data_IF_089907117881
#
_entry.id   IF_089907117881
#
_cell.length_a   1.000
_cell.length_b   1.000
_cell.length_c   1.000
_cell.angle_alpha   90.00
_cell.angle_beta   90.00
_cell.angle_gamma   90.00
#
_symmetry.space_group_name_H-M   'P 1'
#
loop_
_entity.id
_entity.type
_entity.pdbx_description
1 polymer ?
#
# COMPACT_ATOMS: atom_id res chain seq x y z
N UNK A 1 2.09 -16.82 2.21
CA UNK A 1 1.28 -17.01 3.97
C UNK A 1 -0.35 -17.19 3.35
N UNK A 2 -1.15 -16.16 3.00
CA UNK A 2 -2.73 -15.51 2.58
C UNK A 2 -3.13 -16.84 2.02
N UNK A 3 -2.90 -17.19 0.84
CA UNK A 3 -2.95 -18.23 0.21
C UNK A 3 -2.95 -19.92 0.77
N UNK A 4 -2.22 -20.07 1.40
CA UNK A 4 -1.89 -21.30 2.76
C UNK A 4 -2.86 -21.34 3.72
N UNK A 5 -3.37 -20.00 4.27
CA UNK A 5 -3.83 -19.61 5.47
C UNK A 5 -5.33 -20.29 5.44
N UNK A 6 -5.88 -20.56 4.79
CA UNK A 6 -6.97 -21.34 4.11
C UNK A 6 -6.92 -22.75 4.04
N UNK A 7 -6.78 -23.96 5.04
CA UNK A 7 -6.45 -24.78 4.80
C UNK A 7 -6.00 -25.92 3.81
N UNK A 8 -6.24 -25.54 2.71
CA UNK A 8 -5.84 -26.19 1.25
C UNK A 8 -4.68 -26.16 0.33
N UNK A 9 -4.11 -26.79 0.71
CA UNK A 9 -2.44 -26.87 0.12
C UNK A 9 -2.48 -26.16 -1.11
N UNK A 10 -1.91 -25.00 -1.39
CA UNK A 10 -2.07 -24.48 -2.80
C UNK A 10 -0.89 -25.23 -3.56
N UNK A 11 -1.41 -25.95 -4.93
CA UNK A 11 -0.63 -26.23 -5.29
C UNK A 11 0.85 -25.58 -5.90
N UNK A 12 0.78 -23.79 -5.77
CA UNK A 12 1.43 -23.01 -6.36
C UNK A 12 3.28 -23.32 -5.58
N UNK A 13 3.59 -23.49 -6.66
CA UNK A 13 5.29 -23.02 -5.68
C UNK A 13 5.85 -21.63 -5.94
N UNK A 14 6.38 -21.54 -5.03
CA UNK A 14 7.42 -20.21 -4.30
C UNK A 14 7.56 -18.89 -5.54
N UNK A 15 8.35 -19.49 -6.49
CA UNK A 15 8.85 -19.13 -7.90
C UNK A 15 7.26 -18.46 -8.65
N UNK A 16 6.10 -19.54 -8.97
CA UNK A 16 4.99 -19.20 -9.74
C UNK A 16 4.58 -17.84 -8.93
N UNK A 17 4.70 -17.89 -7.36
CA UNK A 17 3.92 -16.94 -7.04
C UNK A 17 4.70 -15.40 -7.42
N UNK A 18 5.94 -15.70 -7.00
CA UNK A 18 7.17 -14.73 -7.33
C UNK A 18 6.80 -13.62 -8.55
N UNK A 19 7.06 -14.52 -10.05
CA UNK A 19 6.33 -14.41 -11.20
C UNK A 19 5.33 -13.66 -11.10
N UNK A 20 4.18 -13.90 -10.68
CA UNK A 20 2.61 -12.88 -10.84
C UNK A 20 2.94 -12.07 -9.81
N UNK A 21 3.60 -11.67 -8.59
CA UNK A 21 3.65 -10.75 -8.58
C UNK A 21 4.56 -9.66 -8.69
N UNK A 22 6.02 -9.98 -9.27
CA UNK A 22 6.71 -9.11 -10.26
C UNK A 22 5.73 -8.57 -11.50
N UNK A 23 5.44 -9.31 -12.60
CA UNK A 23 4.31 -9.38 -13.39
C UNK A 23 3.37 -8.37 -13.14
N UNK A 24 2.82 -8.32 -12.03
CA UNK A 24 1.60 -7.83 -11.45
C UNK A 24 2.09 -6.00 -11.07
N UNK A 25 2.51 -6.00 -10.50
CA UNK A 25 3.84 -4.82 -10.05
C UNK A 25 4.35 -3.86 -11.45
N UNK A 26 4.76 -4.61 -12.25
CA UNK A 26 5.15 -4.03 -13.53
C UNK A 26 3.91 -3.29 -14.58
N UNK A 27 2.41 -4.42 -14.23
CA UNK A 27 1.61 -4.09 -15.00
C UNK A 27 0.87 -2.57 -14.43
N UNK A 28 1.33 -2.58 -12.47
CA UNK A 28 0.41 -1.59 -12.52
C UNK A 28 1.66 -0.36 -12.39
N UNK A 29 2.81 0.05 -12.97
CA UNK A 29 3.56 0.95 -13.94
C UNK A 29 3.44 1.33 -15.04
N UNK A 30 2.75 0.25 -15.52
CA UNK A 30 2.34 0.78 -17.32
C UNK A 30 1.16 1.48 -17.17
N UNK A 31 0.23 0.94 -16.12
CA UNK A 31 -1.78 1.27 -16.59
C UNK A 31 -1.56 2.66 -15.93
N UNK A 32 -2.10 3.55 -16.73
CA UNK A 32 -2.32 4.77 -15.94
C UNK A 32 -3.37 4.55 -14.52
N UNK A 33 -3.45 5.13 -14.17
CA UNK A 33 -4.48 4.73 -12.98
C UNK A 33 -3.69 3.61 -11.85
N UNK A 34 -2.56 3.82 -11.38
CA UNK A 34 -2.09 2.82 -10.68
C UNK A 34 -2.70 1.70 -9.74
N UNK A 35 -3.04 0.62 -9.60
CA UNK A 35 -3.63 -0.67 -9.47
C UNK A 35 -4.72 -1.08 -10.27
N UNK A 36 -4.88 -0.80 -11.66
CA UNK A 36 -5.80 -1.23 -12.42
C UNK A 36 -5.74 -2.56 -13.24
N UNK A 37 -3.84 -2.72 -13.43
CA UNK A 37 -3.68 -3.83 -14.21
C UNK A 37 -2.93 -4.67 -13.44
N UNK A 38 -2.77 -4.81 -12.47
CA UNK A 38 -2.00 -5.85 -11.81
C UNK A 38 -2.56 -6.61 -10.92
N UNK A 39 -3.68 -6.15 -9.97
CA UNK A 39 -4.32 -6.67 -9.09
C UNK A 39 -5.79 -7.81 -10.47
N UNK A 40 -6.20 -7.34 -10.77
CA UNK A 40 -7.13 -8.24 -12.14
C UNK A 40 -6.42 -9.37 -12.65
N UNK A 41 -4.76 -9.06 -13.04
CA UNK A 41 -3.92 -10.28 -13.51
C UNK A 41 -3.57 -11.26 -12.60
N UNK A 42 -3.44 -10.37 -11.76
CA UNK A 42 -3.21 -11.68 -10.54
C UNK A 42 -3.99 -12.52 -10.23
N UNK A 43 -5.35 -12.03 -10.23
CA UNK A 43 -6.50 -12.75 -9.94
C UNK A 43 -7.11 -13.57 -11.36
N UNK A 44 -6.31 -13.36 -12.36
CA UNK A 44 -6.42 -14.35 -12.94
C UNK A 44 -5.46 -15.09 -13.37
N UNK A 45 -4.52 -15.06 -13.00
CA UNK A 45 -3.44 -16.04 -12.77
C UNK A 45 -3.50 -17.03 -11.74
N UNK A 46 -4.23 -16.73 -10.67
CA UNK A 46 -4.73 -17.38 -9.36
C UNK A 46 -5.62 -18.32 -9.42
N UNK A 47 -6.79 -17.96 -10.25
CA UNK A 47 -7.91 -18.43 -10.59
C UNK A 47 -7.91 -20.05 -10.74
N UNK A 48 -7.33 -20.66 -12.05
CA UNK A 48 -6.85 -21.51 -12.32
C UNK A 48 -6.72 -22.58 -11.05
N UNK A 49 -5.71 -22.16 -10.09
CA UNK A 49 -5.45 -22.86 -8.97
C UNK A 49 -5.98 -22.82 -7.79
N UNK A 50 -7.03 -21.93 -7.62
CA UNK A 50 -7.48 -21.67 -6.05
C UNK A 50 -8.67 -21.36 -6.10
N UNK A 51 -8.75 -21.02 -7.77
CA UNK A 51 -11.10 -20.76 -7.32
C UNK A 51 -10.64 -19.04 -7.76
N UNK A 52 -11.80 -18.69 -8.32
CA UNK A 52 -11.80 -16.98 -8.57
C UNK A 52 -12.63 -16.60 -7.33
N UNK A 53 -13.18 -17.11 -6.25
CA UNK A 53 -13.54 -16.27 -5.19
C UNK A 53 -12.47 -15.98 -3.98
N UNK A 54 -11.94 -17.36 -4.18
CA UNK A 54 -10.05 -17.51 -3.23
C UNK A 54 -8.87 -16.86 -3.89
N UNK A 55 -9.32 -16.44 -5.40
CA UNK A 55 -8.27 -15.24 -5.41
C UNK A 55 -7.96 -14.28 -5.39
N UNK A 56 -9.57 -13.88 -5.50
CA UNK A 56 -10.23 -12.33 -5.71
C UNK A 56 -10.04 -12.01 -4.13
N UNK A 57 -9.95 -12.94 -3.15
CA UNK A 57 -10.54 -12.52 -1.44
C UNK A 57 -8.77 -12.49 -1.16
N UNK A 58 -8.02 -13.28 -1.63
CA UNK A 58 -6.30 -13.32 -1.47
C UNK A 58 -5.71 -11.79 -1.85
N UNK A 59 -6.27 -11.59 -3.35
CA UNK A 59 -5.59 -10.45 -3.67
C UNK A 59 -6.20 -9.14 -2.88
N UNK A 60 -7.43 -9.18 -2.39
CA UNK A 60 -7.84 -8.20 -2.27
C UNK A 60 -7.39 -7.81 -0.45
N UNK A 61 -7.06 -8.75 0.10
CA UNK A 61 -6.56 -9.21 1.50
C UNK A 61 -5.00 -8.61 0.89
N UNK A 62 -4.41 -8.81 0.01
CA UNK A 62 -2.92 -8.52 -0.11
C UNK A 62 -2.86 -7.12 -0.52
N UNK A 63 -4.16 -6.14 -1.19
CA UNK A 63 -3.79 -4.67 -1.23
C UNK A 63 -3.94 -4.17 0.22
N UNK A 64 -5.04 -4.84 0.64
CA UNK A 64 -5.40 -4.20 1.96
C UNK A 64 -3.96 -4.16 3.46
N UNK A 65 -3.30 -5.28 3.35
CA UNK A 65 -2.28 -5.27 3.86
C UNK A 65 -1.06 -4.22 3.17
N UNK A 66 -0.55 -3.72 2.30
CA UNK A 66 -0.22 -3.46 1.25
C UNK A 66 -0.34 -1.68 1.86
N UNK A 67 -1.66 -1.43 1.70
CA UNK A 67 -2.26 -0.19 2.31
C UNK A 67 -2.14 0.31 3.80
N UNK A 68 -2.21 -0.77 4.40
CA UNK A 68 -2.22 -0.76 5.95
C UNK A 68 -0.42 -0.30 6.69
N UNK A 69 0.61 -1.04 5.80
CA UNK A 69 1.82 -1.06 5.97
C UNK A 69 2.44 0.49 5.67
N UNK A 70 1.64 1.36 4.65
CA UNK A 70 1.80 2.76 4.93
C UNK A 70 1.71 3.43 5.80
N UNK A 71 0.30 3.11 6.08
CA UNK A 71 -0.39 3.94 7.68
C UNK A 71 0.75 3.30 8.72
N UNK A 72 1.46 2.64 9.11
CA UNK A 72 2.08 2.36 9.76
C UNK A 72 3.69 3.19 9.62
N UNK A 73 3.94 3.15 8.53
CA UNK A 73 5.08 3.95 8.40
C UNK A 73 5.16 4.85 8.64
N UNK A 74 3.98 5.88 8.03
CA UNK A 74 3.39 7.05 8.06
C UNK A 74 3.54 7.57 9.37
N UNK A 75 2.47 6.91 10.39
CA UNK A 75 2.60 7.06 11.85
C UNK A 75 3.88 7.07 12.76
N UNK A 76 4.98 5.70 11.85
CA UNK A 76 6.37 5.92 12.73
C UNK A 76 7.15 6.89 12.39
N UNK A 77 7.01 7.43 11.37
CA UNK A 77 7.94 8.29 10.91
C UNK A 77 7.54 9.68 11.79
N UNK A 78 6.20 10.12 11.78
CA UNK A 78 5.55 10.87 12.84
C UNK A 78 6.38 10.92 14.16
N UNK A 79 5.83 9.58 14.49
CA UNK A 79 6.92 9.48 15.97
C UNK A 79 8.21 9.58 16.01
N UNK A 80 8.92 9.45 15.06
CA UNK A 80 10.49 9.35 14.64
C UNK A 80 10.74 10.83 14.85
N UNK A 81 9.85 11.66 14.36
CA UNK A 81 10.06 13.26 13.61
C UNK A 81 10.26 13.95 14.88
N UNK A 82 9.35 13.53 15.53
CA UNK A 82 8.97 14.08 16.94
C UNK A 82 10.11 13.80 18.10
N UNK A 83 10.14 12.43 18.12
CA UNK A 83 11.66 12.54 18.88
C UNK A 83 13.10 12.78 18.30
N UNK A 84 13.40 13.31 17.41
CA UNK A 84 14.30 13.35 16.76
C UNK A 84 14.86 14.64 16.79
N UNK A 85 13.71 15.63 15.90
CA UNK A 85 13.85 16.85 15.92
C UNK A 85 12.35 17.84 16.19
N UNK A 86 13.16 18.83 16.79
CA UNK A 86 12.48 20.25 17.32
C UNK A 86 11.53 20.41 16.50
N UNK A 87 10.16 20.21 17.02
CA UNK A 87 8.78 20.57 16.23
C UNK A 87 8.72 21.97 16.50
N UNK A 88 8.15 22.64 15.59
CA UNK A 88 7.69 23.86 14.99
C UNK A 88 6.42 24.14 15.52
N UNK A 89 5.62 24.82 15.75
CA UNK A 89 4.23 25.57 15.45
C UNK A 89 3.37 24.77 14.33
N UNK A 90 4.07 25.16 12.85
CA UNK A 90 3.72 24.76 12.14
C UNK A 90 3.23 23.36 11.98
N UNK A 91 5.10 22.97 11.71
CA UNK A 91 5.36 21.37 11.83
C UNK A 91 4.53 20.70 12.48
N UNK A 92 3.64 20.83 13.73
CA UNK A 92 2.92 20.61 15.11
C UNK A 92 1.48 19.83 14.10
N UNK A 93 1.03 21.16 13.40
CA UNK A 93 0.00 20.64 12.81
C UNK A 93 -0.12 19.90 11.78
N UNK A 94 0.76 20.38 10.83
CA UNK A 94 0.67 19.19 9.74
C UNK A 94 0.99 17.39 10.08
N UNK A 95 1.99 17.49 11.03
CA UNK A 95 2.54 15.83 11.64
C UNK A 95 0.64 15.86 12.42
N UNK A 96 0.78 16.38 12.99
CA UNK A 96 -1.49 16.07 13.76
C UNK A 96 -2.38 15.85 12.51
N UNK A 97 -2.56 16.58 11.67
CA UNK A 97 -3.39 16.39 10.31
C UNK A 97 -3.26 14.92 9.92
N UNK A 98 -1.51 14.37 9.50
CA UNK A 98 -1.17 13.00 8.84
C UNK A 98 -1.43 12.26 9.88
N UNK A 99 -1.30 12.63 11.02
CA UNK A 99 -1.91 11.32 12.30
C UNK A 99 -3.52 11.36 12.63
N UNK A 100 -4.30 12.13 12.36
CA UNK A 100 -5.42 12.33 12.23
C UNK A 100 -5.98 11.51 11.27
N UNK A 101 -5.74 11.89 10.14
CA UNK A 101 -5.78 11.19 8.79
C UNK A 101 -5.33 9.42 8.78
N UNK A 102 -3.99 8.81 9.12
CA UNK A 102 -3.86 7.94 9.35
C UNK A 102 -5.11 7.01 10.28
N UNK A 103 -5.16 8.14 11.73
CA UNK A 103 -5.88 7.05 12.36
C UNK A 103 -7.27 6.85 11.55
N UNK A 104 -8.00 7.64 11.37
CA UNK A 104 -9.68 7.88 10.67
C UNK A 104 -9.21 6.61 9.24
N UNK A 105 -8.16 6.58 8.41
CA UNK A 105 -8.49 5.67 7.20
C UNK A 105 -7.96 4.22 8.27
N UNK A 106 -6.84 4.50 9.10
CA UNK A 106 -6.78 3.24 9.68
C UNK A 106 -7.63 2.08 10.41
N UNK A 107 -9.43 3.28 10.88
CA UNK A 107 -10.40 2.86 11.78
C UNK A 107 -10.76 2.31 10.69
N UNK A 108 -11.37 2.75 9.45
CA UNK A 108 -12.45 2.38 8.68
C UNK A 108 -11.75 1.41 7.76
N UNK A 109 -11.05 1.34 7.96
CA UNK A 109 -9.79 -0.14 7.15
C UNK A 109 -10.48 -0.97 8.27
N UNK A 110 -10.09 -0.90 9.50
CA UNK A 110 -10.27 -2.11 10.35
C UNK A 110 -11.54 -2.60 10.12
N UNK A 111 -12.46 -1.08 10.39
CA UNK A 111 -13.92 -1.73 10.11
C UNK A 111 -14.48 -2.22 8.71
N UNK A 112 -14.52 -1.94 7.99
CA UNK A 112 -14.20 -2.57 6.66
C UNK A 112 -13.57 -4.15 6.65
N UNK A 113 -12.51 -4.12 7.04
CA UNK A 113 -12.54 -5.75 7.40
C UNK A 113 -12.93 -6.54 8.09
N UNK A 114 -13.74 -5.74 8.75
CA UNK A 114 -14.17 -6.89 10.26
C UNK A 114 -15.94 -7.16 9.09
N UNK A 115 -16.51 -5.54 8.69
CA UNK A 115 -17.78 -5.93 8.29
C UNK A 115 -18.10 -6.15 7.04
N UNK A 116 -17.26 -6.67 5.95
CA UNK A 116 -16.52 -6.85 4.60
C UNK A 116 -16.39 -5.64 3.93
N UNK A 117 -15.48 -5.30 3.34
CA UNK A 117 -14.71 -4.74 2.58
C UNK A 117 -15.49 -4.16 1.15
N UNK A 118 -15.70 -5.88 0.02
CA UNK A 118 -16.17 -5.81 -1.53
C UNK A 118 -17.40 -4.79 -1.23
N UNK A 119 -18.37 -5.06 -0.32
CA UNK A 119 -19.95 -4.60 -0.15
C UNK A 119 -19.06 -2.55 0.49
N UNK A 120 -18.38 -2.47 1.75
CA UNK A 120 -18.13 -1.32 1.53
C UNK A 120 -17.95 -0.23 0.55
N UNK A 121 -16.56 -0.87 -0.17
CA UNK A 121 -16.35 -0.59 -1.67
C UNK A 121 -17.16 -0.01 -2.15
N UNK A 122 -18.25 -0.90 -2.97
CA UNK A 122 -19.59 -0.49 -3.72
C UNK A 122 -20.66 0.23 -2.98
N UNK A 123 -20.45 0.54 -1.51
CA UNK A 123 -21.23 1.27 -1.01
C UNK A 123 -20.48 2.65 -0.89
N UNK A 124 -19.38 3.03 -1.04
CA UNK A 124 -18.39 3.97 -1.24
C UNK A 124 -18.24 4.98 -2.66
N UNK A 125 -18.37 3.75 -3.67
CA UNK A 125 -18.74 4.34 -5.10
C UNK A 125 -19.99 4.82 -5.04
N UNK A 126 -20.92 4.10 -4.75
CA UNK A 126 -22.39 4.54 -4.70
C UNK A 126 -22.74 6.17 -4.50
N UNK A 127 -21.74 6.78 -3.86
CA UNK A 127 -21.69 8.16 -2.93
C UNK A 127 -21.73 9.14 -4.23
N UNK A 128 -20.55 8.48 -5.03
CA UNK A 128 -19.87 9.35 -6.36
C UNK A 128 -21.02 9.69 -7.21
N UNK A 129 -21.83 11.05 -7.64
CA UNK A 129 -22.61 11.33 -8.37
C UNK A 129 -22.41 10.22 -9.76
N UNK A 130 -20.87 10.50 -10.40
CA UNK A 130 -21.04 9.64 -12.10
C UNK A 130 -20.99 8.38 -11.93
N UNK A 131 -20.96 7.69 -10.88
CA UNK A 131 -20.23 6.63 -10.73
C UNK A 131 -21.76 5.62 -9.77
N UNK A 132 -22.31 6.70 -9.58
CA UNK A 132 -23.65 5.80 -8.52
C UNK A 132 -24.52 4.75 -9.49
N UNK A 133 -24.87 4.97 -10.69
CA UNK A 133 -25.90 3.91 -11.28
C UNK A 133 -25.41 2.55 -11.88
N UNK A 134 -24.01 2.95 -12.26
CA UNK A 134 -23.44 1.91 -12.59
C UNK A 134 -22.85 0.61 -11.27
N UNK A 135 -22.38 1.73 -10.19
CA UNK A 135 -21.81 0.84 -8.95
C UNK A 135 -23.47 0.01 -8.46
N UNK A 136 -24.34 1.00 -8.18
CA UNK A 136 -26.10 0.10 -7.97
C UNK A 136 -25.93 -0.79 -8.95
N UNK A 137 -25.79 -0.90 -9.54
CA UNK A 137 -26.13 -1.89 -11.09
C UNK A 137 -25.33 -2.87 -10.88
N UNK A 138 -23.84 -2.75 -10.70
CA UNK A 138 -23.16 -3.78 -10.57
C UNK A 138 -22.93 -4.98 -9.12
N UNK A 139 -23.11 -3.80 -8.45
CA UNK A 139 -24.05 -3.98 -6.75
C UNK A 139 -24.81 -5.48 -6.96
N UNK A 140 -25.92 -4.91 -7.35
CA UNK A 140 -27.41 -5.87 -7.56
C UNK A 140 -27.06 -6.99 -8.43
N UNK A 141 -26.85 -6.92 -9.55
CA UNK A 141 -25.80 -8.30 -10.51
C UNK A 141 -25.25 -9.60 -9.57
N UNK A 142 -23.85 -8.45 -8.50
CA UNK A 142 -23.42 -9.38 -8.59
C UNK A 142 -23.12 -9.42 -6.82
N UNK A 143 -24.26 -9.52 -5.76
CA UNK A 143 -24.36 -9.29 -4.52
C UNK A 143 -23.81 -10.15 -3.91
N UNK A 144 -24.59 -11.83 -4.49
CA UNK A 144 -24.27 -13.10 -3.85
C UNK A 144 -22.44 -13.23 -4.06
N UNK A 145 -21.65 -12.75 -5.26
CA UNK A 145 -20.47 -13.12 -5.33
C UNK A 145 -19.60 -12.03 -4.09
N UNK A 146 -20.02 -10.43 -4.43
CA UNK A 146 -19.53 -9.74 -3.09
C UNK A 146 -19.24 -10.18 -1.94
N UNK A 147 -20.62 -11.35 -1.59
CA UNK A 147 -21.11 -11.39 0.05
C UNK A 147 -19.89 -12.60 0.31
N UNK A 148 -19.81 -13.45 -0.86
CA UNK A 148 -19.07 -14.83 -0.68
C UNK A 148 -17.28 -14.02 -0.64
N UNK A 149 -16.83 -13.08 -1.45
CA UNK A 149 -15.65 -12.30 -1.14
C UNK A 149 -15.62 -11.94 -0.11
N UNK A 150 -16.32 -11.32 0.79
CA UNK A 150 -16.39 -10.65 2.11
C UNK A 150 -16.21 -12.21 3.08
N UNK A 151 -17.90 -12.95 2.78
CA UNK A 151 -16.95 -14.13 3.98
C UNK A 151 -15.77 -14.93 3.80
N UNK A 152 -15.30 -15.21 2.58
CA UNK A 152 -13.94 -15.18 2.32
C UNK A 152 -13.10 -14.67 3.17
N UNK A 153 -12.79 -13.04 2.66
CA UNK A 153 -11.88 -12.42 4.15
C UNK A 153 -12.29 -12.56 5.52
N UNK A 154 -13.14 -12.57 5.90
CA UNK A 154 -13.63 -12.82 6.92
C UNK A 154 -12.82 -13.82 7.70
N UNK A 155 -13.48 -15.17 6.71
CA UNK A 155 -12.74 -16.37 7.13
C UNK A 155 -11.23 -16.93 7.14
N UNK A 156 -10.79 -15.81 6.28
CA UNK A 156 -9.39 -16.32 6.44
C UNK A 156 -8.45 -15.04 8.12
N UNK A 157 -9.34 -13.98 8.08
CA UNK A 157 -9.38 -13.63 9.38
C UNK A 157 -9.60 -14.50 10.41
N UNK A 158 -10.13 -15.29 10.81
CA UNK A 158 -11.06 -15.64 11.93
C UNK A 158 -9.74 -17.01 12.37
N UNK A 159 -9.53 -17.34 10.90
CA UNK A 159 -8.49 -19.12 10.91
C UNK A 159 -7.39 -18.76 11.66
N UNK A 160 -7.09 -17.64 11.33
CA UNK A 160 -5.25 -17.73 12.21
C UNK A 160 -5.03 -15.73 12.10
N UNK A 161 -4.99 -15.61 13.12
CA UNK A 161 -4.62 -14.39 13.44
C UNK A 161 -3.30 -13.95 13.24
N UNK A 162 -2.68 -14.98 13.93
CA UNK A 162 -1.06 -15.09 13.01
C UNK A 162 -1.16 -14.83 11.36
N UNK A 163 -1.32 -15.53 10.93
CA UNK A 163 -1.15 -14.92 9.50
C UNK A 163 -1.20 -13.44 9.10
N UNK A 164 -2.27 -13.03 9.72
CA UNK A 164 -2.55 -11.70 9.43
C UNK A 164 -1.31 -10.63 9.97
N UNK A 165 -0.94 -11.38 10.99
CA UNK A 165 -0.29 -10.18 11.38
C UNK A 165 1.61 -10.37 11.16
N UNK A 166 1.59 -11.53 10.57
CA UNK A 166 2.56 -12.34 9.96
C UNK A 166 2.95 -11.54 8.66
N UNK A 167 1.83 -11.29 8.17
CA UNK A 167 1.80 -10.63 6.52
C UNK A 167 1.93 -9.29 6.46
N UNK A 168 1.44 -8.45 7.54
CA UNK A 168 1.78 -7.14 8.05
C UNK A 168 3.18 -7.29 8.22
N UNK A 169 3.21 -7.67 9.18
CA UNK A 169 5.15 -7.66 9.65
C UNK A 169 5.74 -7.71 8.25
N UNK A 170 5.91 -8.44 7.19
CA UNK A 170 6.43 -8.84 6.41
C UNK A 170 6.58 -7.58 5.25
N UNK A 171 5.19 -6.95 4.68
CA UNK A 171 4.73 -5.73 4.27
C UNK A 171 5.39 -4.48 5.39
N UNK A 172 5.33 -4.40 6.22
CA UNK A 172 5.86 -3.46 6.47
C UNK A 172 7.51 -3.53 6.49
N UNK A 173 8.22 -5.01 7.05
CA UNK A 173 9.78 -5.17 7.00
C UNK A 173 10.42 -4.41 5.82
N UNK A 174 9.31 -4.65 4.54
CA UNK A 174 9.63 -4.23 2.88
C UNK A 174 9.84 -3.23 3.31
N UNK A 175 9.19 -2.88 3.73
CA UNK A 175 9.34 -0.64 3.66
C UNK A 175 10.55 -0.35 4.16
N UNK A 176 10.91 -1.20 5.54
CA UNK A 176 12.05 -1.15 6.02
C UNK A 176 13.32 -1.12 5.39
N UNK A 177 13.16 -2.21 4.44
CA UNK A 177 14.37 -2.13 3.39
C UNK A 177 14.20 -2.05 2.44
N UNK A 178 13.16 -0.93 2.03
CA UNK A 178 13.41 -0.16 0.90
C UNK A 178 14.25 0.99 1.26
N UNK A 179 14.14 1.59 3.13
CA UNK A 179 14.70 2.72 3.56
C UNK A 179 16.06 2.50 3.76
N UNK A 180 16.35 1.12 3.83
CA UNK A 180 18.24 0.45 3.49
C UNK A 180 18.71 1.16 2.29
N UNK A 181 17.47 0.80 1.13
CA UNK A 181 18.20 0.90 0.04
C UNK A 181 18.25 2.68 -0.50
N UNK A 182 17.25 3.25 -0.23
CA UNK A 182 17.59 4.66 -0.03
C UNK A 182 18.68 4.94 0.46
N UNK A 183 19.26 4.91 2.07
CA UNK A 183 20.05 5.23 2.69
C UNK A 183 21.72 4.61 1.77
N UNK A 184 21.27 3.36 1.19
CA UNK A 184 22.93 3.11 0.41
C UNK A 184 23.07 4.35 -0.69
N UNK A 185 22.15 4.38 -1.51
CA UNK A 185 22.17 5.35 -2.78
C UNK A 185 22.73 7.01 -1.99
N UNK A 186 21.93 6.89 -1.34
CA UNK A 186 22.22 8.65 -0.91
C UNK A 186 23.77 8.87 -0.07
N UNK A 187 24.16 7.77 0.89
CA UNK A 187 25.59 7.97 1.27
C UNK A 187 26.40 7.21 0.35
N UNK A 188 26.10 6.99 -0.95
CA UNK A 188 26.73 7.09 -2.29
C UNK A 188 27.48 8.18 -2.79
N UNK A 189 26.26 8.88 -2.70
CA UNK A 189 26.30 10.43 -3.06
C UNK A 189 26.47 11.33 -2.18
N UNK A 190 26.24 11.45 -1.07
CA UNK A 190 26.49 12.36 -0.11
C UNK A 190 27.36 11.68 1.36
N UNK A 191 27.87 12.35 1.64
CA UNK A 191 28.64 11.64 3.31
C UNK A 191 27.43 11.92 3.99
N UNK A 192 27.27 10.99 5.63
CA UNK A 192 26.60 11.51 7.03
C UNK A 192 24.87 11.45 6.45
N UNK A 193 24.37 10.58 6.22
CA UNK A 193 23.37 10.47 5.73
C UNK A 193 22.87 9.49 6.65
N UNK A 194 21.80 9.90 7.99
CA UNK A 194 21.36 8.90 8.84
C UNK A 194 20.17 8.05 8.29
N UNK A 195 20.20 6.79 8.86
CA UNK A 195 18.81 5.90 8.53
C UNK A 195 18.09 6.43 8.99
N UNK A 196 17.78 7.36 9.97
CA UNK A 196 16.52 7.72 10.60
C UNK A 196 15.90 8.79 9.53
N UNK A 197 16.79 9.45 8.90
CA UNK A 197 16.93 10.68 7.60
C UNK A 197 16.00 9.93 6.82
N UNK A 198 16.49 8.82 5.98
CA UNK A 198 16.16 8.10 5.00
C UNK A 198 14.22 7.67 5.31
N UNK A 199 14.31 7.28 6.66
CA UNK A 199 12.87 6.60 7.09
C UNK A 199 11.80 7.68 6.78
N UNK A 200 12.33 9.21 7.29
CA UNK A 200 11.61 10.24 7.30
C UNK A 200 11.50 10.58 5.40
N UNK A 201 12.43 10.31 4.69
CA UNK A 201 12.35 10.80 3.03
C UNK A 201 11.38 9.55 2.70
N UNK A 202 11.22 8.50 2.65
CA UNK A 202 11.00 7.33 2.55
C UNK A 202 9.32 7.68 2.66
N UNK A 203 9.11 7.88 3.85
CA UNK A 203 7.96 8.22 4.69
C UNK A 203 7.13 9.29 3.92
N UNK A 204 7.87 10.44 3.35
CA UNK A 204 7.24 11.69 3.42
C UNK A 204 6.69 11.37 1.60
N UNK A 205 7.83 10.77 0.79
CA UNK A 205 7.54 10.16 -0.69
C UNK A 205 7.09 9.27 -0.96
N UNK A 206 6.43 8.41 0.08
CA UNK A 206 5.90 7.57 -0.43
C UNK A 206 4.05 8.66 0.05
N UNK A 207 3.81 8.89 1.18
CA UNK A 207 2.69 10.05 1.30
C UNK A 207 2.39 10.78 0.13
N UNK A 208 3.34 11.75 0.10
CA UNK A 208 3.01 12.42 -1.68
C UNK A 208 2.63 11.53 -3.17
N UNK A 209 3.19 10.43 -3.03
CA UNK A 209 2.98 9.60 -4.21
C UNK A 209 1.77 9.47 -4.21
N UNK A 210 0.89 8.92 -2.94
CA UNK A 210 0.34 8.41 -2.69
C UNK A 210 -1.12 9.05 -2.87
N UNK A 211 -0.81 10.70 -2.88
CA UNK A 211 -1.65 11.48 -2.57
C UNK A 211 -1.96 11.96 -4.48
N UNK A 212 -0.98 11.74 -4.83
CA UNK A 212 -0.93 12.10 -6.21
C UNK A 212 -1.30 10.56 -7.46
N UNK A 213 -1.48 9.82 -6.80
CA UNK A 213 -1.98 8.35 -7.40
C UNK A 213 -2.80 8.50 -8.47
N UNK A 214 -3.31 9.38 -9.27
CA UNK A 214 -3.66 9.79 -10.35
C UNK A 214 -2.60 9.68 -11.41
N UNK A 215 -1.44 10.50 -11.32
CA UNK A 215 -0.45 10.75 -12.14
C UNK A 215 0.15 9.01 -12.55
N UNK A 216 -0.21 9.34 -14.04
CA UNK A 216 0.39 8.01 -14.41
C UNK A 216 1.75 7.73 -14.32
N UNK A 217 2.25 6.64 -14.07
CA UNK A 217 3.55 6.25 -13.69
C UNK A 217 4.37 6.94 -12.38
N UNK A 218 3.35 7.44 -11.81
CA UNK A 218 3.69 8.47 -10.58
C UNK A 218 5.00 9.63 -11.06
N UNK A 219 4.87 9.94 -12.08
CA UNK A 219 6.06 10.81 -12.63
C UNK A 219 5.51 12.19 -12.22
N UNK A 220 7.01 12.89 -11.54
CA UNK A 220 7.37 14.10 -10.73
C UNK A 220 6.58 14.00 -9.82
N UNK A 221 5.74 12.69 -9.16
CA UNK A 221 5.25 12.99 -7.85
C UNK A 221 6.11 12.43 -6.80
N UNK A 222 7.29 11.65 -7.47
CA UNK A 222 7.70 10.57 -6.44
C UNK A 222 9.13 11.37 -6.52
N UNK A 223 9.52 11.77 -7.47
CA UNK A 223 10.77 12.74 -7.94
C UNK A 223 10.67 13.94 -6.92
N UNK A 224 9.62 14.33 -7.20
CA UNK A 224 9.25 15.49 -6.21
C UNK A 224 9.16 15.55 -4.99
N UNK A 225 8.56 14.34 -4.38
CA UNK A 225 8.28 14.44 -2.89
C UNK A 225 10.24 13.91 -2.36
N UNK A 226 10.73 13.42 -3.14
CA UNK A 226 12.26 12.51 -2.95
C UNK A 226 12.91 14.25 -2.54
N UNK A 227 12.69 15.04 -3.69
CA UNK A 227 13.55 16.17 -3.91
C UNK A 227 12.87 17.08 -3.00
N UNK A 228 11.77 17.44 -2.00
CA UNK A 228 11.54 17.99 -1.53
C UNK A 228 11.83 17.27 0.44
N UNK A 229 11.79 16.23 0.23
CA UNK A 229 12.64 15.06 1.33
C UNK A 229 14.00 15.55 1.76
N UNK A 230 14.74 15.01 0.53
CA UNK A 230 16.05 15.46 0.92
C UNK A 230 16.54 17.35 1.00
N UNK A 231 15.74 17.56 0.76
CA UNK A 231 15.87 19.41 0.58
C UNK A 231 16.04 19.85 2.03
N UNK A 232 14.79 19.34 2.44
CA UNK A 232 14.19 19.65 3.72
C UNK A 232 15.67 19.20 5.09
N UNK A 233 16.00 18.51 4.72
CA UNK A 233 17.19 18.19 5.05
C UNK A 233 18.69 18.83 5.07
N UNK A 234 18.45 19.59 4.50
CA UNK A 234 19.50 20.45 3.65
C UNK A 234 20.56 20.18 2.96
N UNK A 235 20.23 19.41 2.37
CA UNK A 235 20.67 18.75 1.26
C UNK A 235 20.57 19.23 -0.14
N UNK A 236 21.23 18.91 -1.21
CA UNK A 236 20.43 19.18 -2.62
C UNK A 236 19.12 18.41 -2.71
N UNK A 237 18.25 18.88 -3.35
CA UNK A 237 17.43 18.41 -3.91
C UNK A 237 17.58 17.27 -5.11
N UNK A 238 18.56 17.80 -5.64
CA UNK A 238 19.31 16.85 -7.15
C UNK A 238 19.32 15.32 -6.52
N UNK A 239 19.94 15.06 -5.04
CA UNK A 239 20.11 14.19 -4.75
C UNK A 239 18.90 13.00 -4.73
N UNK A 240 18.04 13.86 -4.25
CA UNK A 240 16.90 13.07 -4.17
C UNK A 240 15.54 12.68 -5.54
N UNK A 241 16.24 13.47 -6.27
CA UNK A 241 15.65 13.05 -7.56
C UNK A 241 16.61 11.96 -8.33
N UNK A 242 17.57 11.67 -8.06
CA UNK A 242 18.67 10.81 -8.51
C UNK A 242 17.97 9.52 -7.31
N UNK A 243 17.87 9.48 -6.19
CA UNK A 243 17.44 8.55 -5.45
C UNK A 243 16.29 7.85 -5.77
N UNK A 244 15.41 8.64 -6.04
CA UNK A 244 13.87 8.54 -6.69
C UNK A 244 14.20 7.73 -8.05
N UNK A 245 14.66 8.35 -9.35
CA UNK A 245 15.32 7.57 -10.22
C UNK A 245 16.05 5.97 -10.23
N UNK A 246 16.98 6.10 -9.21
CA UNK A 246 17.58 4.39 -9.12
C UNK A 246 16.38 3.38 -8.45
N UNK A 247 15.57 3.91 -7.70
CA UNK A 247 14.67 3.05 -6.80
C UNK A 247 13.72 3.26 -7.23
N UNK A 248 13.33 3.09 -8.89
CA UNK A 248 11.92 3.01 -9.62
C UNK A 248 11.97 1.72 -10.45
#
# INVERSE_FOLDING_TARGET
>A
IILRSGGKTSPLGFMQLYKFTVSGFALNYVTPVGLMGGEPYRIMELTPFVGMERATSSVILYVMMHIFSHFLLWLSSVFIYVCVYPVSWEMGIVLGLITALCLFLGTLFVKGYRHGMAVACVRMGSHIPFLKHRVIRFSETHKEKLENIDKQIALLHQQKKSTFYSALFLEYSARIVSCLEVWLILNVLTTNVSFVNCILIVAFSSLLANLLFFLPMQLGGREGGFALAVGGLSLSGAYGVYAALITR
#
